data_IF_788740351350
#
_entry.id   IF_788740351350
#
_cell.length_a   1.000
_cell.length_b   1.000
_cell.length_c   1.000
_cell.angle_alpha   90.00
_cell.angle_beta   90.00
_cell.angle_gamma   90.00
#
_symmetry.space_group_name_H-M   'P 1'
#
loop_
_entity.id
_entity.type
_entity.pdbx_description
1 polymer ?
#
# COMPACT_ATOMS: atom_id res chain seq x y z
N UNK A 1 -10.24 31.38 23.62
CA UNK A 1 -9.87 31.05 24.12
C UNK A 1 -10.51 29.33 24.76
N UNK A 2 -10.21 28.28 23.69
CA UNK A 2 -10.28 26.85 24.10
C UNK A 2 -10.10 25.83 23.39
N UNK A 3 -9.00 25.02 24.18
CA UNK A 3 -7.32 24.14 23.91
C UNK A 3 -8.29 22.79 22.75
N UNK A 4 -7.77 23.17 21.78
CA UNK A 4 -7.39 21.43 20.71
C UNK A 4 -6.75 20.92 21.38
N UNK A 5 -6.65 19.89 21.83
CA UNK A 5 -6.01 18.71 22.72
C UNK A 5 -6.17 17.88 21.36
N UNK A 6 -4.76 18.18 20.99
CA UNK A 6 -4.15 16.75 19.94
C UNK A 6 -3.90 15.30 20.40
N UNK A 7 -4.75 14.07 19.72
CA UNK A 7 -4.78 13.25 20.19
C UNK A 7 -3.71 12.40 19.01
N UNK A 8 -2.81 11.91 19.51
CA UNK A 8 -1.91 11.10 18.60
C UNK A 8 -2.62 9.92 18.32
N UNK A 9 -2.54 9.56 17.12
CA UNK A 9 -3.10 8.53 16.50
C UNK A 9 -1.74 7.40 16.40
N UNK A 10 -2.24 6.32 17.48
CA UNK A 10 -1.60 5.48 18.06
C UNK A 10 -2.27 4.00 17.41
N UNK A 11 -1.34 3.28 16.88
CA UNK A 11 -1.42 2.33 16.22
C UNK A 11 -2.93 1.26 16.65
N UNK A 12 -3.57 1.28 17.79
CA UNK A 12 -4.83 0.90 18.16
C UNK A 12 -6.18 1.00 17.33
N UNK A 13 -6.28 2.51 16.32
CA UNK A 13 -7.23 2.25 16.00
C UNK A 13 -7.34 1.59 14.27
N UNK A 14 -6.14 0.63 14.24
CA UNK A 14 -5.99 -0.09 13.36
C UNK A 14 -6.22 -1.53 13.81
N UNK A 15 -6.01 -1.90 15.00
CA UNK A 15 -6.94 -3.16 15.43
C UNK A 15 -8.19 -3.11 15.61
N UNK A 16 -8.57 -2.10 16.15
CA UNK A 16 -10.21 -2.32 15.97
C UNK A 16 -10.70 -2.56 15.28
N UNK A 17 -10.83 -1.74 13.82
CA UNK A 17 -11.07 -2.15 12.42
C UNK A 17 -11.38 -3.37 11.61
N UNK A 18 -10.31 -4.46 12.19
CA UNK A 18 -10.04 -5.41 11.95
C UNK A 18 -10.24 -6.88 12.64
N UNK A 19 -11.34 -7.09 14.01
CA UNK A 19 -11.51 -7.29 14.59
C UNK A 19 -13.09 -7.39 15.03
N UNK A 20 -13.50 -6.46 14.64
CA UNK A 20 -15.39 -6.01 14.71
C UNK A 20 -16.57 -6.03 13.60
N UNK A 21 -16.14 -5.86 12.48
CA UNK A 21 -17.20 -5.54 11.22
C UNK A 21 -16.81 -6.71 10.44
N UNK A 22 -18.06 -7.72 10.88
CA UNK A 22 -18.36 -8.91 9.64
C UNK A 22 -20.51 -8.80 10.52
N UNK A 23 -20.81 -8.06 10.57
CA UNK A 23 -22.27 -7.78 10.69
C UNK A 23 -22.96 -7.74 8.97
N UNK A 24 -23.12 -8.35 8.17
CA UNK A 24 -24.54 -9.29 8.37
C UNK A 24 -24.32 -10.07 6.78
N UNK A 25 -25.46 -11.33 7.01
CA UNK A 25 -25.57 -12.50 5.86
C UNK A 25 -25.11 -13.79 6.30
N UNK A 26 -25.05 -14.33 7.31
CA UNK A 26 -25.21 -15.92 7.07
C UNK A 26 -24.74 -16.76 6.09
N UNK A 27 -23.22 -17.56 6.07
CA UNK A 27 -23.49 -18.41 6.09
C UNK A 27 -22.27 -19.05 6.98
N UNK A 28 -23.55 -19.94 7.88
CA UNK A 28 -22.68 -20.55 8.64
C UNK A 28 -21.67 -21.81 8.04
N UNK A 29 -20.96 -21.83 8.63
CA UNK A 29 -19.33 -23.16 8.29
C UNK A 29 -18.04 -22.57 9.18
N UNK A 30 -18.38 -21.46 10.05
CA UNK A 30 -17.44 -22.01 11.22
C UNK A 30 -17.63 -23.00 11.98
N UNK A 31 -17.33 -23.81 11.73
CA UNK A 31 -17.35 -25.22 13.26
C UNK A 31 -16.76 -24.12 14.79
N UNK A 32 -17.83 -23.67 14.95
CA UNK A 32 -18.02 -23.37 16.19
C UNK A 32 -18.17 -25.14 17.08
N UNK A 33 -16.28 -25.38 16.92
CA UNK A 33 -16.43 -26.43 18.32
C UNK A 33 -16.57 -25.47 19.22
N UNK A 34 -18.14 -25.38 20.05
CA UNK A 34 -18.05 -25.60 21.18
C UNK A 34 -17.74 -26.38 21.97
N UNK A 35 -16.33 -26.35 22.04
CA UNK A 35 -15.33 -27.52 23.35
C UNK A 35 -16.63 -26.81 24.44
N UNK A 36 -17.56 -27.73 24.76
CA UNK A 36 -17.13 -27.90 25.91
C UNK A 36 -16.92 -28.93 26.98
N UNK A 37 -15.90 -27.90 27.14
CA UNK A 37 -14.55 -28.40 27.66
C UNK A 37 -15.07 -28.34 29.20
N UNK A 38 -15.38 -28.78 29.94
CA UNK A 38 -15.52 -28.90 31.45
C UNK A 38 -14.03 -29.06 32.37
N UNK A 39 -13.68 -27.67 32.40
CA UNK A 39 -12.12 -27.25 33.10
C UNK A 39 -12.51 -25.89 33.17
N UNK A 40 -13.36 -25.10 34.00
CA UNK A 40 -12.82 -23.98 34.25
C UNK A 40 -11.89 -23.42 35.03
N UNK A 41 -10.37 -23.79 34.19
CA UNK A 41 -9.16 -23.19 34.26
C UNK A 41 -8.99 -21.52 33.95
N UNK A 42 -8.73 -20.72 34.71
CA UNK A 42 -8.39 -19.09 34.58
C UNK A 42 -7.00 -19.38 33.26
N UNK A 43 -7.67 -18.40 32.64
CA UNK A 43 -6.35 -18.73 31.54
C UNK A 43 -5.65 -17.99 31.38
N UNK A 44 -5.31 -17.15 32.95
CA UNK A 44 -4.08 -16.68 33.08
C UNK A 44 -3.16 -17.98 34.04
N UNK A 45 -3.50 -18.90 33.98
CA UNK A 45 -2.88 -19.54 34.75
C UNK A 45 -2.29 -21.01 33.58
N UNK A 46 -3.09 -20.72 32.62
CA UNK A 46 -2.47 -21.44 31.48
C UNK A 46 -1.39 -21.76 30.69
N UNK A 47 -0.45 -22.65 30.76
CA UNK A 47 0.58 -22.46 29.96
C UNK A 47 1.23 -21.81 28.87
N UNK A 48 -0.04 -21.35 28.01
CA UNK A 48 0.16 -20.95 26.72
C UNK A 48 0.06 -19.33 26.72
N UNK A 49 -0.53 -19.14 28.07
CA UNK A 49 -0.43 -17.31 28.77
C UNK A 49 1.00 -17.21 28.84
N UNK A 50 1.56 -17.89 29.75
CA UNK A 50 3.09 -17.47 30.14
C UNK A 50 3.84 -18.05 29.14
N UNK A 51 3.85 -19.10 28.26
CA UNK A 51 4.67 -18.98 27.02
C UNK A 51 4.35 -17.69 25.92
N UNK A 52 3.55 -16.95 26.15
CA UNK A 52 3.15 -15.75 25.24
C UNK A 52 4.29 -14.43 25.72
N UNK A 53 4.13 -14.89 27.23
CA UNK A 53 4.93 -13.40 27.97
C UNK A 53 6.60 -13.92 27.77
N UNK A 54 6.86 -15.12 28.17
CA UNK A 54 8.20 -15.01 28.10
C UNK A 54 9.27 -14.98 27.27
N UNK A 55 8.58 -15.82 26.09
CA UNK A 55 9.17 -15.84 24.80
C UNK A 55 8.71 -15.07 23.68
N UNK A 56 7.46 -14.28 23.62
CA UNK A 56 6.96 -13.30 22.76
C UNK A 56 7.13 -11.89 23.38
N UNK A 57 7.23 -11.48 24.68
CA UNK A 57 7.11 -10.38 25.13
C UNK A 57 5.44 -9.64 25.24
N UNK A 58 3.95 -10.49 25.31
CA UNK A 58 2.91 -10.05 25.68
C UNK A 58 3.36 -9.46 26.56
N UNK A 59 2.06 -8.35 27.05
CA UNK A 59 1.72 -7.84 28.02
C UNK A 59 0.43 -9.09 28.45
N UNK A 60 0.22 -8.98 29.64
CA UNK A 60 -0.51 -9.55 30.33
C UNK A 60 -2.08 -9.47 29.72
N UNK A 61 -2.67 -8.74 29.41
CA UNK A 61 -3.85 -8.48 29.24
C UNK A 61 -3.80 -8.80 27.24
N UNK A 62 -2.97 -8.78 26.38
CA UNK A 62 -2.63 -9.44 25.02
C UNK A 62 -2.79 -10.64 25.87
N UNK A 63 -1.91 -11.27 26.40
CA UNK A 63 -1.74 -13.07 26.33
C UNK A 63 -2.95 -13.57 27.21
N UNK A 64 -3.80 -12.73 27.75
CA UNK A 64 -4.90 -13.15 28.32
C UNK A 64 -6.09 -13.25 27.44
N UNK A 65 -6.40 -12.44 26.53
CA UNK A 65 -7.08 -12.40 25.26
C UNK A 65 -6.89 -13.72 25.01
N UNK A 66 -5.37 -13.77 24.11
CA UNK A 66 -4.58 -14.72 23.38
C UNK A 66 -5.18 -16.10 23.74
N UNK A 67 -4.80 -16.88 24.95
CA UNK A 67 -4.59 -17.70 25.65
C UNK A 67 -6.10 -18.63 25.52
N UNK A 68 -7.10 -17.94 25.72
CA UNK A 68 -8.14 -18.67 25.69
C UNK A 68 -8.40 -19.07 24.52
N UNK A 69 -7.85 -18.74 22.99
CA UNK A 69 -7.62 -19.74 21.63
C UNK A 69 -6.67 -20.89 21.52
N UNK A 70 -5.77 -20.62 22.51
CA UNK A 70 -4.89 -21.54 22.30
C UNK A 70 -4.58 -22.76 23.48
N UNK A 71 -4.47 -24.13 22.73
CA UNK A 71 -5.11 -25.30 23.32
C UNK A 71 -3.77 -26.30 23.56
N UNK A 72 -2.36 -25.73 23.41
CA UNK A 72 -0.86 -26.32 23.64
C UNK A 72 -0.44 -25.82 25.26
N UNK A 73 -0.25 -27.18 26.22
CA UNK A 73 0.17 -27.19 27.30
C UNK A 73 1.69 -27.44 27.32
N UNK A 74 2.23 -27.47 26.49
CA UNK A 74 3.53 -27.79 26.33
C UNK A 74 4.53 -27.27 25.39
N UNK A 75 5.97 -27.10 25.81
CA UNK A 75 6.11 -25.95 24.29
C UNK A 75 6.33 -27.00 23.02
N UNK A 76 6.38 -28.10 22.98
CA UNK A 76 7.37 -29.07 21.96
C UNK A 76 6.00 -28.20 20.39
N UNK A 77 4.77 -28.60 20.58
CA UNK A 77 4.39 -28.01 19.06
C UNK A 77 4.63 -26.35 19.07
N UNK A 78 4.53 -25.30 19.50
CA UNK A 78 4.35 -23.76 19.30
C UNK A 78 6.31 -24.11 18.90
N UNK A 79 7.33 -24.40 19.76
CA UNK A 79 8.59 -24.64 19.50
C UNK A 79 8.51 -25.26 18.14
N UNK A 80 7.83 -26.97 17.52
CA UNK A 80 7.82 -26.93 16.56
C UNK A 80 7.86 -25.94 15.22
N UNK A 81 6.68 -25.60 15.62
CA UNK A 81 6.15 -24.61 14.56
C UNK A 81 7.17 -23.66 14.15
N UNK A 82 7.72 -23.00 15.16
CA UNK A 82 8.71 -21.62 15.45
C UNK A 82 10.26 -22.76 14.82
N UNK A 83 10.57 -23.69 14.38
CA UNK A 83 11.81 -24.32 14.50
C UNK A 83 11.74 -24.03 12.89
N UNK A 84 10.69 -24.70 12.21
CA UNK A 84 9.95 -24.86 11.25
C UNK A 84 10.45 -23.55 10.45
N UNK A 85 9.70 -22.94 11.11
CA UNK A 85 9.82 -21.61 10.16
C UNK A 85 11.04 -20.61 9.96
N UNK A 86 11.96 -20.71 11.31
CA UNK A 86 13.17 -20.78 10.91
C UNK A 86 13.98 -21.44 10.05
N UNK A 87 13.84 -22.18 9.69
CA UNK A 87 14.98 -23.51 8.51
C UNK A 87 14.29 -23.04 7.31
N UNK A 88 12.85 -22.38 7.23
CA UNK A 88 12.20 -21.96 6.35
C UNK A 88 12.37 -20.31 5.82
N UNK A 89 13.75 -19.94 6.62
CA UNK A 89 14.05 -18.44 6.58
C UNK A 89 13.71 -17.35 7.04
N UNK A 90 12.54 -17.71 8.14
CA UNK A 90 12.41 -16.46 8.42
C UNK A 90 12.49 -15.60 9.79
N UNK A 91 12.91 -14.55 9.85
CA UNK A 91 13.61 -14.22 10.97
C UNK A 91 13.13 -14.15 12.65
N UNK A 92 13.65 -14.24 13.44
CA UNK A 92 13.00 -14.32 15.08
C UNK A 92 12.28 -12.96 14.96
N UNK A 93 12.51 -11.95 14.52
CA UNK A 93 11.38 -11.02 14.57
C UNK A 93 10.16 -10.78 13.67
N UNK A 94 10.48 -11.60 12.63
CA UNK A 94 9.18 -11.85 11.51
C UNK A 94 7.95 -12.71 12.17
N UNK A 95 8.95 -14.22 13.03
CA UNK A 95 8.07 -14.79 13.52
C UNK A 95 7.32 -14.03 15.19
N UNK A 96 8.00 -13.12 15.28
CA UNK A 96 7.26 -12.45 16.45
C UNK A 96 6.22 -11.22 16.38
N UNK A 97 6.08 -11.05 15.06
CA UNK A 97 5.33 -10.22 14.62
C UNK A 97 4.20 -11.44 14.10
N UNK A 98 4.43 -12.16 13.35
CA UNK A 98 3.09 -13.42 13.09
C UNK A 98 2.80 -13.76 14.39
N UNK A 99 3.22 -14.21 15.25
CA UNK A 99 2.84 -14.89 16.19
C UNK A 99 1.63 -13.65 17.08
N UNK A 100 2.21 -12.18 17.18
CA UNK A 100 1.85 -11.43 17.78
C UNK A 100 0.43 -11.24 16.90
N UNK A 101 0.50 -11.03 15.58
CA UNK A 101 -0.69 -10.63 15.10
C UNK A 101 -1.61 -12.00 14.98
N UNK A 102 -0.99 -13.02 14.79
CA UNK A 102 -2.41 -14.29 14.74
C UNK A 102 -1.65 -15.55 15.97
N UNK A 103 -1.41 -15.57 17.07
CA UNK A 103 -1.12 -16.43 17.64
C UNK A 103 -1.31 -17.98 17.95
N UNK A 104 -2.77 -18.21 17.08
CA UNK A 104 -3.11 -19.66 16.80
C UNK A 104 -2.29 -20.13 16.04
N UNK A 105 -1.35 -19.39 15.12
CA UNK A 105 -0.41 -19.75 14.38
C UNK A 105 0.56 -21.36 14.82
N UNK A 106 0.89 -21.25 16.35
CA UNK A 106 1.47 -21.77 17.17
C UNK A 106 0.77 -22.95 17.44
N UNK A 107 -0.35 -23.25 16.70
CA UNK A 107 -0.61 -24.63 17.28
C UNK A 107 -1.58 -25.10 15.73
N UNK A 108 -0.80 -25.26 14.58
CA UNK A 108 -1.10 -25.06 13.14
C UNK A 108 0.20 -26.30 12.88
N UNK A 109 -0.51 -27.58 12.57
CA UNK A 109 0.14 -28.48 12.12
C UNK A 109 1.62 -28.43 10.91
N UNK A 110 2.72 -28.51 11.26
CA UNK A 110 3.31 -28.19 10.64
C UNK A 110 3.58 -28.91 9.01
N UNK A 111 3.56 -30.66 9.41
CA UNK A 111 3.43 -31.01 7.84
C UNK A 111 1.85 -31.09 7.23
N UNK A 112 0.96 -31.31 7.85
CA UNK A 112 0.09 -31.25 7.39
C UNK A 112 -1.35 -29.87 7.38
N UNK A 113 -0.55 -28.73 7.36
CA UNK A 113 -0.86 -27.08 7.70
C UNK A 113 -0.05 -26.11 7.02
N UNK A 114 0.95 -26.60 7.49
CA UNK A 114 2.00 -25.30 7.45
C UNK A 114 2.96 -25.57 5.86
N UNK A 115 3.37 -26.41 5.95
CA UNK A 115 4.32 -27.00 4.49
C UNK A 115 3.64 -26.77 3.10
N UNK A 116 2.33 -27.50 3.42
CA UNK A 116 1.65 -27.50 1.60
C UNK A 116 1.14 -26.23 1.32
N UNK A 117 1.28 -25.16 2.13
CA UNK A 117 1.12 -23.68 1.80
C UNK A 117 2.32 -23.14 1.30
N UNK A 118 3.08 -23.55 1.55
CA UNK A 118 4.44 -22.68 1.35
C UNK A 118 4.91 -23.38 0.25
N UNK A 119 4.36 -24.46 -0.11
CA UNK A 119 4.59 -25.55 -1.43
C UNK A 119 4.18 -25.32 -2.68
N UNK A 120 2.50 -24.64 -2.32
CA UNK A 120 1.79 -23.91 -3.04
C UNK A 120 2.21 -22.87 -3.50
N UNK A 121 2.35 -22.04 -2.81
CA UNK A 121 3.02 -20.41 -3.42
C UNK A 121 4.39 -20.48 -4.16
N UNK A 122 5.36 -21.39 -3.82
CA UNK A 122 6.30 -21.58 -4.47
C UNK A 122 6.34 -22.48 -6.03
N UNK A 123 5.14 -23.82 -5.49
CA UNK A 123 4.72 -23.99 -7.41
C UNK A 123 4.08 -22.87 -8.23
N UNK A 124 3.20 -21.72 -7.77
CA UNK A 124 2.89 -20.46 -7.69
C UNK A 124 3.95 -19.56 -8.38
N UNK A 125 5.42 -19.65 -8.28
CA UNK A 125 6.29 -18.91 -8.54
C UNK A 125 6.60 -17.32 -7.82
N UNK A 126 5.64 -17.70 -6.21
CA UNK A 126 6.97 -16.44 -5.58
C UNK A 126 8.15 -17.38 -5.04
N UNK A 127 8.70 -16.50 -4.99
CA UNK A 127 9.96 -16.37 -4.46
C UNK A 127 9.79 -16.88 -3.04
N UNK A 128 11.25 -17.43 -2.28
CA UNK A 128 11.22 -17.40 -0.93
C UNK A 128 11.36 -15.58 0.02
N UNK A 129 11.89 -15.19 -0.12
CA UNK A 129 11.62 -13.35 0.12
C UNK A 129 10.58 -12.79 -0.26
N UNK A 130 9.56 -13.11 -1.17
CA UNK A 130 8.18 -12.67 -1.11
C UNK A 130 7.48 -13.52 -0.37
N UNK A 131 7.51 -14.85 -0.61
CA UNK A 131 6.53 -15.47 0.23
C UNK A 131 6.64 -15.09 1.86
N UNK A 132 8.09 -15.18 2.58
CA UNK A 132 7.95 -14.68 3.91
C UNK A 132 7.38 -13.43 4.24
N UNK A 133 7.51 -12.50 3.41
CA UNK A 133 7.19 -10.85 3.39
C UNK A 133 5.53 -10.86 3.13
N UNK A 134 4.72 -11.82 2.42
CA UNK A 134 3.07 -12.42 2.30
C UNK A 134 3.14 -12.86 3.33
N UNK A 135 3.45 -13.85 4.25
CA UNK A 135 3.04 -14.80 5.24
C UNK A 135 3.41 -13.57 6.74
N UNK A 136 4.38 -13.03 6.72
CA UNK A 136 4.27 -12.17 8.11
C UNK A 136 3.38 -10.93 7.78
N UNK A 137 3.27 -10.35 6.49
CA UNK A 137 1.96 -9.50 6.02
C UNK A 137 0.75 -9.89 6.47
N UNK A 138 0.27 -11.12 6.28
CA UNK A 138 -0.74 -11.90 6.33
C UNK A 138 -0.70 -12.79 6.91
N UNK A 139 -0.70 -13.13 8.37
CA UNK A 139 -0.84 -14.40 9.17
C UNK A 139 -1.88 -15.10 9.07
N UNK A 140 -2.67 -14.60 8.58
CA UNK A 140 -4.09 -15.24 8.60
C UNK A 140 -3.58 -16.25 7.79
N UNK A 141 -3.04 -16.27 6.78
CA UNK A 141 -2.87 -17.39 5.36
C UNK A 141 -2.86 -18.87 6.36
N UNK A 142 -1.76 -18.93 7.50
CA UNK A 142 -1.98 -19.92 8.15
C UNK A 142 -3.16 -20.60 8.55
N UNK A 143 -3.79 -20.07 8.94
CA UNK A 143 -5.24 -20.17 9.41
C UNK A 143 -6.12 -20.49 8.84
N UNK A 144 -6.10 -20.43 7.33
CA UNK A 144 -7.16 -20.51 6.36
C UNK A 144 -7.07 -21.88 5.44
N UNK A 145 -7.80 -22.65 5.10
CA UNK A 145 -7.85 -23.80 4.51
C UNK A 145 -7.14 -23.48 2.78
N UNK A 146 -6.09 -24.38 2.59
CA UNK A 146 -5.33 -24.28 1.10
C UNK A 146 -6.41 -24.73 0.09
N UNK A 147 -7.24 -25.54 0.42
CA UNK A 147 -8.07 -25.92 -0.89
C UNK A 147 -9.16 -25.38 -0.89
N UNK A 148 -9.89 -25.05 -0.24
CA UNK A 148 -11.15 -24.74 -0.04
C UNK A 148 -10.98 -22.63 -0.29
N UNK A 149 -9.99 -22.26 0.45
CA UNK A 149 -9.81 -20.49 0.17
C UNK A 149 -8.51 -19.80 -0.64
N UNK A 150 -7.29 -20.78 0.29
CA UNK A 150 -6.03 -20.03 -0.61
C UNK A 150 -5.92 -20.28 -2.22
N UNK A 151 -6.01 -21.41 -2.76
CA UNK A 151 -6.20 -22.29 -3.86
C UNK A 151 -7.27 -21.82 -4.74
N UNK A 152 -8.63 -21.50 -4.44
CA UNK A 152 -9.46 -20.81 -5.21
C UNK A 152 -9.04 -19.74 -5.41
N UNK A 153 -8.93 -18.78 -4.12
CA UNK A 153 -8.24 -17.22 -4.72
C UNK A 153 -7.11 -17.11 -5.46
N UNK A 154 -6.26 -17.76 -5.32
CA UNK A 154 -5.31 -17.48 -6.35
C UNK A 154 -5.28 -17.95 -7.54
N UNK A 155 -6.19 -18.61 -8.13
CA UNK A 155 -6.67 -19.38 -9.50
C UNK A 155 -7.62 -18.38 -10.19
N UNK A 156 -8.64 -17.57 -8.86
CA UNK A 156 -9.35 -16.28 -9.36
C UNK A 156 -8.55 -15.47 -10.01
N UNK A 157 -7.25 -14.95 -9.13
CA UNK A 157 -6.32 -13.72 -9.53
C UNK A 157 -5.72 -14.30 -10.80
N UNK A 158 -5.19 -15.56 -11.20
CA UNK A 158 -4.35 -15.76 -12.10
C UNK A 158 -5.32 -15.56 -13.52
N UNK A 159 -6.38 -16.19 -13.19
CA UNK A 159 -7.81 -15.82 -14.72
C UNK A 159 -7.95 -14.36 -14.49
N UNK A 160 -8.02 -13.61 -13.36
CA UNK A 160 -8.44 -12.52 -13.89
C UNK A 160 -7.00 -11.49 -14.55
N UNK A 161 -6.10 -11.96 -14.14
CA UNK A 161 -4.62 -11.14 -14.29
C UNK A 161 -4.21 -11.63 -15.84
N UNK A 162 -4.64 -13.18 -15.86
CA UNK A 162 -4.34 -13.98 -17.08
C UNK A 162 -2.79 -14.39 -16.91
N UNK A 163 -1.97 -14.25 -15.81
CA UNK A 163 -0.97 -15.06 -15.68
C UNK A 163 -0.65 -15.22 -13.99
N UNK A 164 0.04 -16.58 -13.62
CA UNK A 164 0.40 -16.30 -12.59
C UNK A 164 1.48 -15.56 -11.55
N UNK A 165 1.95 -15.15 -12.74
CA UNK A 165 3.60 -13.93 -12.46
C UNK A 165 2.66 -12.67 -12.05
N UNK A 166 1.87 -12.34 -12.37
CA UNK A 166 1.05 -11.20 -12.82
C UNK A 166 -0.12 -11.27 -11.07
N UNK A 167 -0.47 -12.66 -10.85
CA UNK A 167 -1.19 -12.80 -9.53
C UNK A 167 0.06 -12.52 -8.53
N UNK A 168 1.02 -13.20 -8.42
CA UNK A 168 1.77 -13.00 -7.41
C UNK A 168 2.23 -11.54 -7.71
N UNK A 169 2.43 -10.79 -8.51
CA UNK A 169 2.71 -8.95 -8.39
C UNK A 169 1.41 -8.59 -7.78
N UNK A 170 0.34 -8.93 -7.31
CA UNK A 170 -1.15 -8.54 -6.84
C UNK A 170 -1.11 -8.98 -5.39
N UNK A 171 -0.41 -9.65 -5.24
CA UNK A 171 -0.77 -10.55 -3.61
C UNK A 171 0.65 -9.81 -3.50
N UNK A 172 2.02 -9.37 -3.80
CA UNK A 172 2.93 -9.03 -3.44
C UNK A 172 2.76 -7.43 -2.89
N UNK A 173 1.75 -6.73 -3.65
CA UNK A 173 1.06 -5.08 -3.08
C UNK A 173 0.31 -5.70 -2.31
N UNK A 174 -0.86 -5.74 -2.24
CA UNK A 174 -1.52 -6.00 -1.29
C UNK A 174 -1.70 -7.85 -0.72
N UNK A 175 -1.10 -8.32 0.51
CA UNK A 175 -1.04 -9.71 1.24
C UNK A 175 -2.70 -9.97 1.17
N UNK A 176 -3.27 -9.44 1.65
CA UNK A 176 -4.59 -9.41 2.35
C UNK A 176 -5.44 -10.27 1.10
N UNK A 177 -5.43 -9.53 0.34
CA UNK A 177 -5.97 -10.53 -1.04
C UNK A 177 -6.35 -11.92 -0.88
N UNK A 178 -5.38 -12.75 -0.17
CA UNK A 178 -5.68 -14.37 0.49
C UNK A 178 -7.02 -14.12 0.99
N UNK A 179 -6.97 -13.26 2.04
CA UNK A 179 -8.18 -13.45 2.45
C UNK A 179 -9.19 -12.97 2.11
N UNK A 180 -9.40 -11.90 1.37
CA UNK A 180 -10.81 -11.23 0.70
C UNK A 180 -11.96 -12.31 0.61
N UNK A 181 -13.18 -11.47 0.67
CA UNK A 181 -14.18 -12.46 -0.29
C UNK A 181 -14.45 -11.70 -1.23
N UNK A 182 -14.36 -12.27 -2.20
CA UNK A 182 -14.30 -12.17 -4.07
C UNK A 182 -15.33 -11.69 -4.51
N UNK A 183 -16.90 -12.46 -3.73
CA UNK A 183 -17.79 -12.80 -4.27
C UNK A 183 -18.62 -11.48 -3.65
N UNK A 184 -18.16 -11.01 -2.63
CA UNK A 184 -18.99 -9.80 -1.79
C UNK A 184 -18.60 -8.67 -1.80
N UNK A 185 -17.30 -8.43 -2.86
CA UNK A 185 -16.86 -7.22 -2.88
C UNK A 185 -15.97 -6.95 -3.88
N UNK A 186 -14.96 -7.88 -4.52
CA UNK A 186 -14.25 -7.78 -5.52
C UNK A 186 -14.92 -7.65 -6.86
N UNK A 187 -16.30 -8.57 -7.15
CA UNK A 187 -16.73 -9.31 -8.11
C UNK A 187 -18.09 -8.15 -8.60
N UNK A 188 -18.56 -7.51 -7.77
CA UNK A 188 -19.38 -6.40 -7.79
C UNK A 188 -18.71 -5.26 -8.24
N UNK A 189 -17.46 -4.95 -7.96
CA UNK A 189 -16.67 -3.76 -8.08
C UNK A 189 -16.32 -3.77 -9.96
N UNK A 190 -15.73 -5.00 -9.97
CA UNK A 190 -15.00 -5.30 -11.53
C UNK A 190 -16.22 -5.22 -12.51
N UNK A 191 -17.93 -5.68 -12.15
CA UNK A 191 -19.17 -6.00 -12.71
C UNK A 191 -19.61 -4.09 -12.83
N UNK A 192 -19.40 -3.64 -11.54
CA UNK A 192 -19.57 -1.83 -11.52
C UNK A 192 -18.59 -1.29 -12.65
N UNK A 193 -17.63 -1.48 -12.69
CA UNK A 193 -16.60 -0.83 -13.80
C UNK A 193 -17.36 -1.28 -15.25
N UNK A 194 -17.51 -2.41 -15.10
CA UNK A 194 -17.73 -3.03 -17.21
C UNK A 194 -19.06 -2.54 -17.28
N UNK A 195 -20.30 -2.46 -16.52
CA UNK A 195 -21.75 -1.73 -16.48
C UNK A 195 -21.29 -0.64 -17.37
N UNK A 196 -20.34 -0.55 -16.40
CA UNK A 196 -20.04 1.71 -16.78
C UNK A 196 -19.46 2.04 -18.18
N UNK A 197 -19.19 0.91 -18.83
CA UNK A 197 -18.41 0.64 -20.15
C UNK A 197 -16.49 1.17 -19.86
N UNK A 198 -15.99 0.45 -18.56
CA UNK A 198 -14.40 0.81 -18.58
C UNK A 198 -14.11 -0.77 -19.21
N UNK A 199 -12.81 -0.54 -20.02
CA UNK A 199 -12.06 -1.60 -20.58
C UNK A 199 -11.93 -2.57 -19.81
N UNK A 200 -12.48 -3.81 -20.31
CA UNK A 200 -11.69 -5.37 -18.98
C UNK A 200 -9.88 -4.80 -18.95
N UNK A 201 -8.92 -4.35 -20.28
CA UNK A 201 -7.66 -4.59 -19.74
C UNK A 201 -7.35 -3.27 -19.20
N UNK A 202 -8.09 -2.17 -19.29
CA UNK A 202 -8.03 -1.32 -18.02
C UNK A 202 -8.39 -1.50 -16.65
N UNK A 203 -9.59 -2.28 -16.31
CA UNK A 203 -9.77 -2.76 -15.00
C UNK A 203 -8.62 -3.61 -14.55
N UNK A 204 -8.10 -4.72 -15.30
CA UNK A 204 -6.81 -5.53 -15.24
C UNK A 204 -5.76 -5.03 -14.88
N UNK A 205 -5.31 -3.53 -15.73
CA UNK A 205 -4.20 -3.34 -15.23
C UNK A 205 -4.45 -1.93 -14.30
N UNK A 206 -5.86 -1.39 -13.56
CA UNK A 206 -5.84 -1.25 -12.56
C UNK A 206 -5.71 -1.98 -11.47
N UNK A 207 -6.32 -3.46 -11.24
CA UNK A 207 -6.14 -4.49 -10.35
C UNK A 207 -4.59 -4.54 -10.16
N UNK A 208 -4.23 -4.74 -11.03
CA UNK A 208 -2.52 -4.90 -11.15
C UNK A 208 -1.80 -3.65 -9.97
N UNK A 209 -2.16 -2.76 -10.61
CA UNK A 209 -1.31 -1.64 -9.63
C UNK A 209 -2.24 -1.77 -8.38
N UNK A 210 -3.14 -1.64 -8.50
CA UNK A 210 -4.23 -1.06 -6.82
C UNK A 210 -4.73 -2.40 -6.23
N UNK A 211 -4.67 -3.49 -6.16
CA UNK A 211 -5.60 -4.61 -5.81
C UNK A 211 -6.82 -3.88 -4.53
N UNK A 212 -5.92 -3.17 -3.70
CA UNK A 212 -6.85 -2.27 -2.67
C UNK A 212 -8.18 -1.89 -3.13
N UNK A 213 -7.85 -1.28 -4.02
CA UNK A 213 -9.02 -0.47 -4.44
C UNK A 213 -10.30 -1.16 -4.85
N UNK A 214 -10.30 -2.51 -5.26
CA UNK A 214 -11.83 -3.40 -5.33
C UNK A 214 -12.12 -3.85 -3.79
N UNK A 215 -11.42 -3.67 -3.36
CA UNK A 215 -11.42 -4.06 -1.72
C UNK A 215 -12.39 -3.10 -1.21
N UNK A 216 -13.77 -2.51 -1.81
CA UNK A 216 -14.44 -1.80 -0.70
C UNK A 216 -16.15 -2.53 -1.08
N UNK A 217 -16.86 -1.98 -0.19
CA UNK A 217 -18.33 -2.15 0.01
C UNK A 217 -19.08 -1.69 -1.55
N UNK A 218 -19.79 -2.59 -2.20
CA UNK A 218 -20.38 -1.99 -3.49
C UNK A 218 -20.91 -1.47 -3.83
N UNK A 219 -22.12 -0.83 -2.97
CA UNK A 219 -22.69 0.41 -2.96
C UNK A 219 -22.23 1.28 -2.84
N UNK A 220 -21.32 2.15 -1.82
CA UNK A 220 -20.32 2.84 -1.91
C UNK A 220 -19.19 2.79 -3.01
N UNK A 221 -18.66 1.89 -3.32
CA UNK A 221 -17.52 1.89 -4.91
C UNK A 221 -18.61 2.49 -6.19
N UNK A 222 -20.06 2.10 -6.58
CA UNK A 222 -21.14 2.61 -7.31
C UNK A 222 -21.47 4.10 -7.02
N UNK A 223 -21.65 4.57 -6.29
CA UNK A 223 -21.85 5.88 -5.95
C UNK A 223 -20.00 6.80 -6.05
N UNK A 224 -19.20 5.98 -5.71
CA UNK A 224 -18.08 6.64 -6.48
C UNK A 224 -18.03 6.72 -7.74
N UNK A 225 -18.07 5.23 -8.62
CA UNK A 225 -18.07 5.37 -9.99
C UNK A 225 -19.35 6.41 -10.99
N UNK A 226 -20.30 6.62 -9.77
CA UNK A 226 -21.32 7.51 -10.35
C UNK A 226 -20.58 8.63 -10.71
N UNK A 227 -20.38 8.95 -9.39
CA UNK A 227 -19.67 10.54 -9.25
C UNK A 227 -18.68 10.86 -10.01
N UNK A 228 -17.84 9.97 -10.27
CA UNK A 228 -16.65 10.50 -11.31
C UNK A 228 -17.40 10.46 -12.53
N UNK A 229 -18.41 9.76 -13.18
CA UNK A 229 -18.78 9.97 -14.47
C UNK A 229 -19.61 10.84 -14.59
N UNK A 230 -20.15 11.57 -13.91
CA UNK A 230 -21.40 12.53 -13.52
C UNK A 230 -19.86 13.73 -13.55
N UNK A 231 -18.79 13.51 -13.20
CA UNK A 231 -17.64 15.01 -13.20
C UNK A 231 -17.29 14.74 -14.59
N UNK A 232 -17.60 14.15 -15.65
CA UNK A 232 -17.15 14.22 -17.36
C UNK A 232 -16.17 13.60 -17.37
N UNK A 233 -15.54 12.30 -16.44
CA UNK A 233 -14.50 11.38 -16.61
C UNK A 233 -15.06 10.26 -17.34
N UNK A 234 -14.09 10.09 -19.06
CA UNK A 234 -14.80 9.01 -19.92
C UNK A 234 -14.02 7.90 -19.44
N UNK A 235 -15.20 6.63 -18.84
CA UNK A 235 -14.77 5.17 -18.73
C UNK A 235 -14.10 4.45 -19.77
N UNK A 236 -13.43 4.90 -20.63
CA UNK A 236 -12.78 4.40 -22.14
C UNK A 236 -11.35 4.61 -21.35
N UNK A 237 -11.14 5.77 -20.93
CA UNK A 237 -9.60 6.15 -20.27
C UNK A 237 -9.10 6.22 -19.08
N UNK A 238 -7.61 6.17 -18.99
CA UNK A 238 -7.26 5.43 -18.18
C UNK A 238 -7.56 6.12 -16.47
N UNK A 239 -7.68 7.68 -16.85
CA UNK A 239 -7.66 8.62 -15.50
C UNK A 239 -9.03 8.46 -15.02
N UNK A 240 -10.44 8.08 -15.48
CA UNK A 240 -11.60 7.34 -15.18
C UNK A 240 -11.11 7.16 -13.86
N UNK A 241 -10.66 5.89 -13.59
CA UNK A 241 -10.12 4.47 -12.73
C UNK A 241 -9.46 5.40 -11.56
N UNK A 242 -8.06 6.77 -12.13
CA UNK A 242 -7.33 7.30 -11.76
C UNK A 242 -8.26 7.96 -10.69
N UNK A 243 -9.29 8.92 -11.58
CA UNK A 243 -10.23 9.60 -10.18
C UNK A 243 -11.07 8.60 -9.49
N UNK A 244 -11.28 7.23 -10.13
CA UNK A 244 -12.19 6.49 -9.29
C UNK A 244 -11.19 5.97 -8.03
N UNK A 245 -10.20 5.92 -7.85
CA UNK A 245 -9.08 5.78 -7.08
C UNK A 245 -9.02 6.72 -5.99
N UNK A 246 -8.52 8.05 -6.22
CA UNK A 246 -8.41 9.42 -5.37
C UNK A 246 -10.25 9.80 -5.04
N UNK A 247 -11.20 9.16 -5.10
CA UNK A 247 -12.47 9.33 -4.60
C UNK A 247 -12.81 8.49 -3.62
N UNK A 248 -11.68 6.96 -3.91
CA UNK A 248 -11.72 5.86 -2.73
C UNK A 248 -11.14 6.26 -1.86
N UNK A 249 -9.93 7.09 -1.80
CA UNK A 249 -8.74 7.86 -0.87
C UNK A 249 -9.35 9.00 -0.08
N UNK A 250 -9.80 9.97 -0.55
CA UNK A 250 -10.37 11.10 -0.34
C UNK A 250 -12.14 11.77 -1.00
N UNK A 251 -12.73 12.82 -0.18
CA UNK A 251 -14.17 12.90 -0.14
C UNK A 251 -14.07 14.23 -1.13
N UNK A 252 -14.87 14.47 -1.99
CA UNK A 252 -14.95 15.78 -2.73
C UNK A 252 -15.14 17.02 -2.01
N UNK A 253 -15.19 16.82 -0.75
CA UNK A 253 -15.01 18.44 -0.23
C UNK A 253 -13.16 18.56 -0.01
N UNK A 254 -12.73 17.14 0.39
CA UNK A 254 -11.44 16.91 0.50
C UNK A 254 -10.74 17.75 -0.77
N UNK A 255 -11.37 17.17 -2.14
CA UNK A 255 -10.63 17.44 -2.87
C UNK A 255 -10.40 18.72 -3.27
N UNK A 256 -11.65 19.77 -3.15
CA UNK A 256 -11.90 20.77 -3.08
C UNK A 256 -11.32 21.84 -2.58
N UNK A 257 -10.60 21.18 -1.03
CA UNK A 257 -9.89 22.37 -0.58
C UNK A 257 -8.56 22.30 -1.01
N UNK A 258 -8.35 20.88 -1.81
CA UNK A 258 -6.76 20.66 -2.30
C UNK A 258 -6.62 21.48 -3.75
N UNK A 259 -7.56 21.59 -4.66
CA UNK A 259 -7.61 22.41 -5.62
C UNK A 259 -7.92 24.16 -4.94
N UNK A 260 -8.48 24.64 -3.91
CA UNK A 260 -7.98 25.76 -3.61
C UNK A 260 -6.59 26.49 -2.63
N UNK A 261 -6.04 24.90 -3.04
CA UNK A 261 -4.09 25.54 -2.87
C UNK A 261 -3.95 25.70 -4.03
N UNK A 262 -4.22 25.10 -5.02
CA UNK A 262 -3.75 25.73 -6.32
C UNK A 262 -4.47 26.89 -6.65
N UNK A 263 -5.33 27.84 -6.53
CA UNK A 263 -5.77 28.82 -6.64
C UNK A 263 -5.34 29.78 -5.94
N UNK A 264 -4.26 29.70 -4.77
CA UNK A 264 -3.32 30.84 -4.08
C UNK A 264 -2.19 30.85 -4.91
N UNK A 265 -2.00 29.84 -5.94
CA UNK A 265 -0.44 30.02 -6.95
C UNK A 265 -1.16 30.62 -8.27
N UNK A 266 -2.45 31.11 -8.39
CA UNK A 266 -2.62 31.64 -9.51
C UNK A 266 -3.52 31.11 -10.28
N UNK A 267 -3.42 30.10 -10.14
CA UNK A 267 -4.78 28.41 -10.66
C UNK A 267 -5.87 29.17 -10.99
N UNK A 268 -6.78 29.49 -11.64
CA UNK A 268 -8.22 29.39 -11.84
C UNK A 268 -8.78 28.06 -11.16
N UNK A 269 -10.31 28.23 -11.18
CA UNK A 269 -10.91 27.08 -11.04
C UNK A 269 -10.76 26.03 -12.00
N UNK A 270 -11.22 26.51 -13.39
CA UNK A 270 -11.14 25.58 -14.58
C UNK A 270 -9.73 24.83 -14.71
N UNK A 271 -8.92 25.58 -14.62
CA UNK A 271 -6.88 25.41 -14.56
C UNK A 271 -7.03 24.36 -13.41
N UNK A 272 -7.35 24.76 -12.01
CA UNK A 272 -7.01 23.41 -11.24
C UNK A 272 -8.06 22.29 -11.62
N UNK A 273 -9.28 21.84 -12.09
CA UNK A 273 -9.89 21.20 -12.51
C UNK A 273 -9.37 20.62 -13.50
N UNK A 274 -8.92 20.85 -14.69
CA UNK A 274 -7.75 20.74 -15.60
C UNK A 274 -6.66 19.99 -15.51
N UNK A 275 -6.13 20.35 -14.63
CA UNK A 275 -4.67 20.14 -13.85
C UNK A 275 -4.97 18.39 -13.07
N UNK A 276 -6.81 18.56 -12.35
CA UNK A 276 -6.52 17.10 -11.78
C UNK A 276 -7.07 16.23 -12.90
N UNK A 277 -7.97 16.80 -13.82
CA UNK A 277 -8.20 15.62 -14.66
C UNK A 277 -7.70 15.16 -15.86
N UNK A 278 -6.49 15.97 -16.02
CA UNK A 278 -4.99 15.37 -16.47
C UNK A 278 -4.54 14.34 -15.85
N UNK A 279 -4.24 14.42 -14.72
CA UNK A 279 -3.52 13.30 -13.56
C UNK A 279 -4.00 13.58 -12.61
N UNK A 280 -5.58 12.74 -11.52
CA UNK A 280 -5.88 12.74 -10.63
C UNK A 280 -4.63 12.22 -9.54
N UNK A 281 -3.86 11.58 -9.76
CA UNK A 281 -3.51 11.40 -8.37
C UNK A 281 -1.77 12.54 -8.11
N UNK A 282 -1.95 13.97 -9.08
CA UNK A 282 -1.29 14.96 -8.28
C UNK A 282 -2.28 15.59 -7.10
N UNK A 283 -3.24 14.94 -6.90
CA UNK A 283 -4.29 15.49 -5.57
C UNK A 283 -3.94 14.30 -4.52
N UNK A 284 -2.85 13.15 -4.87
CA UNK A 284 -2.22 12.17 -3.69
C UNK A 284 -1.77 12.80 -2.99
N UNK A 285 -0.78 13.81 -2.74
CA UNK A 285 0.00 14.20 -2.00
C UNK A 285 -1.08 15.50 -0.91
N UNK A 286 -0.15 15.84 0.19
CA UNK A 286 -1.12 16.13 1.04
C UNK A 286 -0.87 18.18 1.17
N UNK A 287 -1.83 18.84 1.34
CA UNK A 287 -2.14 20.70 0.86
C UNK A 287 -0.34 21.02 0.98
N UNK A 288 0.29 20.82 2.52
CA UNK A 288 1.56 21.12 3.02
C UNK A 288 2.46 20.58 1.98
N UNK A 289 2.38 19.62 1.08
CA UNK A 289 3.28 19.14 0.49
C UNK A 289 3.40 20.15 -1.24
N UNK A 290 1.72 20.36 -1.93
CA UNK A 290 1.55 20.72 -2.70
C UNK A 290 2.14 22.06 -2.54
N UNK A 291 1.85 22.81 -1.69
CA UNK A 291 2.72 24.12 -0.83
C UNK A 291 3.93 24.51 -1.20
N UNK A 292 4.92 22.98 -0.56
CA UNK A 292 5.80 23.26 -0.58
C UNK A 292 6.58 23.05 -1.85
N UNK A 293 6.07 22.14 -2.77
CA UNK A 293 6.49 21.75 -4.46
C UNK A 293 6.12 22.86 -4.98
N UNK A 294 4.92 23.77 -5.24
CA UNK A 294 5.24 24.71 -5.42
C UNK A 294 5.96 26.30 -5.80
N UNK A 295 6.04 26.16 -3.89
CA UNK A 295 6.97 27.57 -3.37
C UNK A 295 8.87 27.51 -4.03
N UNK A 296 9.00 25.78 -3.88
CA UNK A 296 9.93 25.57 -4.64
C UNK A 296 10.49 25.82 -6.11
N UNK A 297 8.90 25.37 -6.82
CA UNK A 297 9.14 25.43 -8.34
C UNK A 297 9.25 26.51 -8.73
N UNK A 298 7.68 27.52 -8.55
CA UNK A 298 7.55 29.06 -8.90
C UNK A 298 8.43 30.15 -8.09
N UNK A 299 8.83 30.37 -6.99
CA UNK A 299 9.76 31.21 -5.64
C UNK A 299 11.08 30.57 -6.24
N UNK A 300 11.67 29.31 -5.82
CA UNK A 300 12.94 29.12 -5.95
C UNK A 300 13.67 28.95 -7.27
N UNK A 301 12.51 28.28 -8.02
CA UNK A 301 13.47 27.93 -9.17
C UNK A 301 12.84 28.73 -10.76
N UNK A 302 11.19 29.57 -10.66
CA UNK A 302 11.62 30.93 -11.67
C UNK A 302 10.40 30.12 -12.34
N UNK A 303 9.53 29.02 -12.08
CA UNK A 303 8.80 28.16 -13.05
C UNK A 303 7.53 28.92 -13.35
N UNK A 304 6.70 29.24 -14.07
CA UNK A 304 5.54 29.73 -14.20
C UNK A 304 4.30 28.57 -13.73
N UNK A 305 3.67 29.43 -12.62
CA UNK A 305 2.77 28.64 -12.33
C UNK A 305 1.71 27.87 -12.79
N UNK A 306 1.43 28.08 -14.25
CA UNK A 306 0.79 28.10 -15.19
C UNK A 306 1.58 26.86 -15.90
N UNK A 307 2.23 26.33 -15.77
CA UNK A 307 3.14 25.32 -16.73
C UNK A 307 2.98 24.11 -15.78
N UNK A 308 2.97 24.41 -14.38
CA UNK A 308 2.61 23.40 -13.60
C UNK A 308 1.49 22.68 -13.52
N UNK A 309 0.29 23.74 -14.12
CA UNK A 309 -0.78 23.22 -14.04
C UNK A 309 -1.04 22.19 -15.02
N UNK A 310 -0.17 22.39 -15.99
CA UNK A 310 -0.04 21.77 -17.44
C UNK A 310 0.64 20.44 -17.18
N UNK A 311 1.85 20.51 -16.42
CA UNK A 311 1.99 18.92 -16.57
C UNK A 311 1.95 18.99 -14.48
N UNK A 312 0.76 18.35 -14.30
CA UNK A 312 0.52 18.39 -12.67
C UNK A 312 1.26 17.16 -12.26
N UNK A 313 1.89 16.11 -12.92
CA UNK A 313 2.93 14.71 -12.83
C UNK A 313 3.75 14.97 -11.59
N UNK A 314 4.10 16.41 -11.77
CA UNK A 314 5.42 17.09 -10.98
C UNK A 314 4.95 16.81 -9.25
N UNK A 315 4.05 17.52 -9.31
CA UNK A 315 3.10 17.26 -7.80
C UNK A 315 3.60 15.94 -7.23
N UNK A 316 3.21 14.99 -7.82
CA UNK A 316 3.02 13.96 -7.23
C UNK A 316 4.48 12.96 -7.21
N UNK A 317 5.45 14.25 -7.70
CA UNK A 317 7.18 13.51 -6.90
C UNK A 317 7.18 13.31 -6.02
N UNK A 318 8.47 12.99 -5.64
CA UNK A 318 9.63 13.55 -3.95
C UNK A 318 9.96 14.82 -4.11
N UNK A 319 9.30 15.66 -3.07
CA UNK A 319 9.88 16.65 -2.97
C UNK A 319 11.74 16.60 -2.82
N UNK A 320 11.92 15.75 -1.84
CA UNK A 320 13.35 16.08 -1.33
C UNK A 320 14.10 14.92 -1.70
N UNK A 321 13.23 13.99 -2.34
CA UNK A 321 14.46 12.77 -3.13
C UNK A 321 14.30 13.35 -4.66
N UNK A 322 13.96 14.21 -5.08
CA UNK A 322 13.76 14.49 -6.46
C UNK A 322 13.51 15.82 -7.20
N UNK A 323 12.64 16.16 -6.54
CA UNK A 323 12.41 17.83 -6.97
C UNK A 323 13.31 18.68 -6.65
N UNK A 324 13.80 19.03 -5.64
CA UNK A 324 14.40 19.92 -5.09
C UNK A 324 15.93 19.39 -5.46
N UNK A 325 16.84 18.45 -5.58
CA UNK A 325 18.14 17.59 -5.79
C UNK A 325 17.90 18.08 -6.90
N UNK A 326 17.54 17.51 -8.49
CA UNK A 326 17.47 17.91 -9.18
C UNK A 326 17.30 19.07 -9.91
N UNK A 327 16.53 19.90 -9.46
CA UNK A 327 16.56 21.52 -9.32
C UNK A 327 17.29 22.19 -9.09
N UNK A 328 18.28 22.13 -8.00
CA UNK A 328 19.13 22.59 -7.54
C UNK A 328 20.63 22.63 -8.40
N UNK A 329 20.61 21.03 -8.79
CA UNK A 329 21.57 20.54 -9.88
C UNK A 329 21.51 21.16 -10.92
N UNK A 330 20.17 21.27 -11.75
CA UNK A 330 20.50 22.06 -12.87
C UNK A 330 20.41 23.25 -12.96
N UNK A 331 20.19 24.18 -11.75
CA UNK A 331 20.56 25.49 -11.36
C UNK A 331 22.32 25.78 -11.73
N UNK A 332 22.96 24.44 -10.99
CA UNK A 332 24.48 24.70 -10.88
C UNK A 332 24.84 24.08 -12.05
N UNK A 333 24.53 23.58 -13.13
CA UNK A 333 24.48 23.11 -14.59
C UNK A 333 24.52 24.67 -15.59
N UNK A 334 23.49 25.33 -15.19
CA UNK A 334 23.20 26.55 -16.00
C UNK A 334 24.18 27.52 -15.63
N UNK A 335 24.30 27.74 -14.40
CA UNK A 335 25.49 28.68 -14.00
C UNK A 335 26.83 28.47 -14.27
N UNK A 336 27.33 26.99 -14.53
CA UNK A 336 27.92 26.63 -15.11
C UNK A 336 28.34 26.65 -16.84
N UNK A 337 27.23 26.97 -17.31
CA UNK A 337 27.08 26.80 -19.12
C UNK A 337 26.80 25.81 -19.28
N UNK A 338 27.22 24.68 -18.81
CA UNK A 338 26.80 23.06 -19.18
C UNK A 338 25.60 23.14 -19.86
N UNK A 339 24.63 23.48 -19.39
CA UNK A 339 23.44 23.48 -20.03
C UNK A 339 22.75 24.72 -20.82
N UNK A 340 21.92 25.13 -21.81
CA UNK A 340 21.62 26.00 -22.12
C UNK A 340 20.00 26.51 -21.56
N UNK A 341 19.05 25.40 -21.45
CA UNK A 341 17.90 25.54 -20.50
C UNK A 341 17.51 24.01 -20.28
N UNK A 342 16.61 24.15 -19.62
CA UNK A 342 15.85 22.80 -18.59
C UNK A 342 14.53 22.61 -19.21
N UNK A 343 13.42 21.41 -19.16
CA UNK A 343 12.13 21.71 -19.02
C UNK A 343 11.85 21.11 -17.84
N UNK A 344 10.40 21.03 -17.18
CA UNK A 344 10.03 20.54 -16.12
C UNK A 344 9.82 18.92 -15.97
N UNK A 345 9.49 18.34 -17.37
CA UNK A 345 9.55 17.08 -17.49
C UNK A 345 10.71 16.58 -17.73
N UNK A 346 11.56 17.21 -18.57
CA UNK A 346 13.15 16.77 -19.12
C UNK A 346 13.37 16.28 -17.32
N UNK A 347 13.40 17.38 -16.20
CA UNK A 347 13.81 17.42 -14.75
C UNK A 347 13.31 16.36 -14.03
N UNK A 348 12.11 15.98 -13.72
CA UNK A 348 11.09 15.80 -12.79
C UNK A 348 10.64 14.47 -13.34
N UNK A 349 10.08 13.97 -14.71
CA UNK A 349 9.83 12.84 -15.01
C UNK A 349 10.27 11.84 -14.89
N UNK A 350 11.80 12.14 -15.66
CA UNK A 350 12.67 11.07 -15.88
C UNK A 350 12.96 10.20 -15.06
N UNK A 351 13.57 8.88 -15.06
CA UNK A 351 13.87 7.28 -14.08
C UNK A 351 14.83 8.50 -13.63
N UNK A 352 15.90 7.38 -12.80
CA UNK A 352 17.05 7.91 -12.17
C UNK A 352 18.39 7.46 -13.34
N UNK A 353 18.17 6.76 -13.75
CA UNK A 353 19.12 6.36 -15.19
C UNK A 353 18.92 7.03 -15.92
N UNK A 354 17.72 7.81 -16.46
CA UNK A 354 17.28 8.36 -18.04
C UNK A 354 17.74 10.00 -17.24
N UNK A 355 18.18 10.09 -16.17
CA UNK A 355 18.43 11.56 -15.62
C UNK A 355 19.83 11.94 -15.42
N UNK A 356 20.58 10.56 -14.73
CA UNK A 356 21.85 10.60 -15.06
C UNK A 356 22.94 10.36 -16.36
N UNK A 357 22.05 9.72 -17.36
CA UNK A 357 22.59 9.56 -18.52
C UNK A 357 22.39 11.12 -19.07
N UNK A 358 21.20 11.78 -18.92
CA UNK A 358 21.25 13.17 -19.58
C UNK A 358 21.87 14.65 -18.98
N UNK A 359 22.42 14.31 -18.03
CA UNK A 359 22.70 15.55 -17.35
C UNK A 359 23.72 15.23 -16.63
N UNK A 360 24.17 14.11 -16.73
CA UNK A 360 25.69 13.46 -15.52
C UNK A 360 26.87 12.96 -17.33
N UNK A 361 26.36 11.50 -17.06
CA UNK A 361 27.33 10.61 -18.16
C UNK A 361 27.28 11.83 -19.71
N UNK A 362 26.28 12.55 -19.90
CA UNK A 362 26.74 13.25 -20.80
C UNK A 362 28.23 13.97 -21.18
N UNK A 363 28.32 14.37 -20.04
CA UNK A 363 29.70 15.71 -19.76
C UNK A 363 30.64 14.01 -19.38
N UNK A 364 31.26 13.42 -20.17
CA UNK A 364 32.47 12.25 -19.94
C UNK A 364 33.69 12.43 -18.95
N UNK A 365 34.12 13.79 -19.07
CA UNK A 365 35.53 14.08 -18.77
C UNK A 365 34.96 14.45 -17.06
N UNK A 366 33.90 15.10 -17.19
CA UNK A 366 33.65 15.76 -15.58
C UNK A 366 32.30 15.01 -14.88
N UNK A 367 31.83 13.85 -15.26
CA UNK A 367 30.91 12.84 -15.13
C UNK A 367 31.19 12.34 -13.37
N UNK A 368 32.30 11.95 -12.94
CA UNK A 368 32.47 12.00 -11.48
C UNK A 368 31.91 13.07 -10.63
N UNK A 369 32.94 14.26 -10.94
CA UNK A 369 32.56 15.56 -10.25
C UNK A 369 31.04 16.33 -9.89
N UNK A 370 30.36 15.54 -11.44
CA UNK A 370 28.62 16.17 -11.13
C UNK A 370 27.88 15.52 -10.64
N UNK A 371 28.27 13.82 -10.37
CA UNK A 371 27.68 12.88 -9.83
C UNK A 371 27.87 13.07 -8.30
N UNK A 372 29.33 13.62 -7.83
CA UNK A 372 29.54 13.79 -6.41
C UNK A 372 28.92 15.50 -6.33
N UNK A 373 28.31 16.49 -7.08
CA UNK A 373 27.80 17.67 -6.89
C UNK A 373 26.44 16.84 -7.18
N UNK A 374 25.77 16.12 -7.77
CA UNK A 374 24.78 15.46 -7.54
C UNK A 374 23.91 14.88 -6.27
N UNK A 375 25.03 14.18 -6.16
CA UNK A 375 25.10 13.73 -4.06
C UNK A 375 24.88 14.63 -2.99
N UNK A 376 25.48 15.58 -3.41
CA UNK A 376 25.82 16.89 -2.46
C UNK A 376 24.19 17.40 -2.09
N UNK A 377 23.14 17.82 -3.59
CA UNK A 377 22.15 17.73 -3.75
C UNK A 377 20.73 17.36 -2.55
N UNK A 378 21.12 16.01 -2.78
CA UNK A 378 20.69 14.37 -2.35
C UNK A 378 20.40 15.02 -0.88
N UNK A 379 21.72 15.07 -0.57
CA UNK A 379 22.15 15.40 1.09
C UNK A 379 21.60 16.67 1.71
N UNK A 380 21.60 17.29 0.91
CA UNK A 380 20.77 19.21 1.24
C UNK A 380 19.61 18.63 1.21
N UNK A 381 19.33 18.30 0.44
CA UNK A 381 17.27 17.84 0.01
C UNK A 381 16.99 16.95 1.56
N UNK A 382 17.52 15.72 1.65
CA UNK A 382 17.02 15.09 2.76
C UNK A 382 17.54 15.96 4.25
N UNK A 383 18.62 16.69 4.64
CA UNK A 383 18.42 17.93 5.47
C UNK A 383 17.38 18.63 5.71
N UNK A 384 17.03 19.35 4.70
CA UNK A 384 15.87 20.20 4.70
C UNK A 384 16.33 21.78 4.11
N UNK A 385 17.42 21.63 3.90
CA UNK A 385 18.12 22.89 3.70
C UNK A 385 18.25 23.85 2.07
N UNK A 386 16.80 23.88 1.57
CA UNK A 386 16.91 24.49 0.41
C UNK A 386 16.28 25.72 -0.33
#
# INVERSE_FOLDING_TARGET
MFNLSRKTSSLFHRLSYIVMNNSSSNSHLFLRVRCISNTCSDPSQSFAFSYLIDKFGFSQKSALAASKYLLFKTPDKPDSVIAFLEKHGFSKTQIQQIVKLRPPVLYCNVENNILPKLEFFRSRGVSSPDLIKLLSCNPRIFCRSLENQIMPCFNYLSNLLQSDEKAVKSLKRYPYLVSCNFDAYILPNINTLLDNGVPESNIRAMFLQHPRSFVMIPDRFKEIVKEVKEMGFDPMLTKFLGAVIMFRKMSKSTLERKLDVCKKWGWSEQESWDAFCKNPYCMEASQEKITAIMDFLVNKMGFQSLLIADQPYVLGRSLKKRIVPRGLFAQDLLSKGLIKKFTLSGLFDTSEKVFIQRFINRYEDIAPQLLKLYKEKLDLAIGGKY
#
